data_IF_206058324844
#
_entry.id   IF_206058324844
#
_cell.length_a   1.000
_cell.length_b   1.000
_cell.length_c   1.000
_cell.angle_alpha   90.00
_cell.angle_beta   90.00
_cell.angle_gamma   90.00
#
_symmetry.space_group_name_H-M   'P 1'
#
loop_
_entity.id
_entity.type
_entity.pdbx_description
1 polymer ?
#
# COMPACT_ATOMS: atom_id res chain seq x y z
N UNK A 1 -11.71 3.00 -28.98
CA UNK A 1 -10.12 2.41 -28.43
C UNK A 1 -10.45 1.99 -27.07
N UNK A 2 -10.66 0.71 -26.88
CA UNK A 2 -10.81 -0.26 -25.97
C UNK A 2 -9.52 -0.62 -24.83
N UNK A 3 -9.94 0.19 -23.43
CA UNK A 3 -8.87 -0.61 -22.98
C UNK A 3 -9.49 -1.33 -22.12
N UNK A 4 -8.60 -2.89 -22.06
CA UNK A 4 -8.69 -3.78 -21.69
C UNK A 4 -7.75 -3.80 -20.56
N UNK A 5 -8.53 -3.07 -19.11
CA UNK A 5 -7.82 -3.33 -18.05
C UNK A 5 -7.98 -5.18 -17.66
N UNK A 6 -6.87 -5.24 -17.90
CA UNK A 6 -6.42 -6.58 -17.31
C UNK A 6 -6.42 -6.66 -15.84
N UNK A 7 -6.94 -7.18 -15.12
CA UNK A 7 -7.74 -7.45 -13.62
C UNK A 7 -6.07 -7.35 -13.19
N UNK A 8 -5.91 -6.50 -12.29
CA UNK A 8 -4.41 -5.82 -11.43
C UNK A 8 -3.82 -7.64 -10.68
N UNK A 9 -3.26 -8.25 -11.09
CA UNK A 9 -3.13 -9.54 -10.17
C UNK A 9 -2.65 -9.18 -8.90
N UNK A 10 -3.55 -9.15 -8.05
CA UNK A 10 -3.61 -9.38 -6.45
C UNK A 10 -2.23 -10.55 -5.98
N UNK A 11 -1.76 -10.32 -4.84
CA UNK A 11 -1.02 -11.24 -4.08
C UNK A 11 -1.39 -11.28 -2.52
N UNK A 12 -2.25 -12.58 -1.92
CA UNK A 12 -2.91 -12.47 -0.82
C UNK A 12 -1.71 -12.67 0.21
N UNK A 13 -1.91 -11.56 1.14
CA UNK A 13 -0.88 -11.04 2.29
C UNK A 13 -1.66 -11.39 3.78
N UNK A 14 -1.51 -12.15 4.63
CA UNK A 14 -1.64 -12.47 5.95
C UNK A 14 -1.32 -11.57 7.23
N UNK A 15 -1.80 -10.99 7.75
CA UNK A 15 -1.33 -10.53 9.24
C UNK A 15 -1.89 -10.93 10.25
N UNK A 16 -2.19 -10.58 11.66
CA UNK A 16 -2.42 -10.98 12.51
C UNK A 16 -4.07 -10.72 12.64
N UNK A 17 -5.15 -9.71 11.83
CA UNK A 17 -6.40 -9.91 12.03
C UNK A 17 -6.87 -10.54 10.67
N UNK A 18 -6.12 -11.26 9.72
CA UNK A 18 -6.72 -12.67 8.78
C UNK A 18 -5.97 -11.89 7.43
N UNK A 19 -6.56 -12.44 6.07
CA UNK A 19 -6.27 -12.27 4.93
C UNK A 19 -6.26 -11.40 4.13
N UNK A 20 -5.97 -10.44 3.58
CA UNK A 20 -5.64 -9.31 2.56
C UNK A 20 -5.21 -9.19 1.37
N UNK A 21 -6.22 -8.84 0.54
CA UNK A 21 -5.32 -8.92 -1.22
C UNK A 21 -5.07 -7.49 -1.26
N UNK A 22 -4.08 -7.65 -1.76
CA UNK A 22 -3.04 -6.46 -1.71
C UNK A 22 -2.53 -6.34 -3.54
N UNK A 23 -2.06 -5.82 -3.85
CA UNK A 23 -2.09 -5.33 -5.19
C UNK A 23 -0.55 -5.12 -5.36
N UNK A 24 -0.09 -6.30 -7.02
CA UNK A 24 1.25 -7.13 -7.26
C UNK A 24 1.82 -5.84 -7.58
N UNK A 25 1.41 -4.64 -7.95
CA UNK A 25 2.42 -3.72 -8.66
C UNK A 25 2.86 -3.09 -8.01
N UNK A 26 2.67 -3.07 -6.45
CA UNK A 26 3.02 -2.32 -4.95
C UNK A 26 3.62 -2.84 -3.88
N UNK A 27 4.89 -2.17 -3.59
CA UNK A 27 6.07 -3.38 -2.48
C UNK A 27 5.19 -2.91 -1.25
N UNK A 28 4.11 -2.43 -0.86
CA UNK A 28 3.90 -2.81 0.16
C UNK A 28 2.71 -4.22 0.82
N UNK A 29 2.62 -3.91 2.18
CA UNK A 29 2.50 -5.75 2.62
C UNK A 29 0.34 -5.75 3.26
N UNK A 30 0.36 -6.72 3.90
CA UNK A 30 -1.06 -6.89 4.35
C UNK A 30 -1.23 -5.27 5.27
N UNK A 31 -0.02 -5.09 6.23
CA UNK A 31 -0.60 -3.88 7.16
C UNK A 31 -1.08 -2.20 6.44
N UNK A 32 -0.17 -2.04 5.57
CA UNK A 32 -0.40 -0.45 4.69
C UNK A 32 -1.35 -0.83 3.84
N UNK A 33 -1.81 -1.88 3.37
CA UNK A 33 -3.34 -2.02 2.94
C UNK A 33 -4.45 -2.03 3.54
N UNK A 34 -4.37 -2.24 4.48
CA UNK A 34 -5.25 -2.63 5.46
C UNK A 34 -5.47 -0.89 6.26
N UNK A 35 -4.43 -0.40 6.30
CA UNK A 35 -4.41 1.51 6.82
C UNK A 35 -5.36 1.79 5.73
N UNK A 36 -4.65 1.77 4.80
CA UNK A 36 -5.59 2.69 3.43
C UNK A 36 -6.74 2.22 3.27
N UNK A 37 -7.62 0.92 3.99
CA UNK A 37 -9.04 0.75 3.99
C UNK A 37 -9.18 1.38 4.86
N UNK A 38 -8.58 1.37 6.03
CA UNK A 38 -9.45 2.01 7.25
C UNK A 38 -9.21 3.65 7.71
N UNK A 39 -7.97 4.11 7.11
CA UNK A 39 -7.32 5.61 7.45
C UNK A 39 -7.95 6.36 5.99
N UNK A 40 -9.11 5.79 5.25
CA UNK A 40 -9.11 6.77 4.06
C UNK A 40 -9.62 8.18 4.14
N UNK A 41 -9.60 9.09 4.87
CA UNK A 41 -9.90 10.14 5.59
C UNK A 41 -8.90 11.09 5.19
N UNK A 42 -9.94 12.13 4.00
CA UNK A 42 -9.03 13.31 3.24
C UNK A 42 -8.19 12.84 2.30
N UNK A 43 -7.40 13.99 1.59
CA UNK A 43 -6.72 13.86 0.29
C UNK A 43 -5.32 14.07 0.59
N UNK A 44 -4.86 14.18 1.78
CA UNK A 44 -3.59 14.54 2.35
C UNK A 44 -2.74 13.33 3.02
N UNK A 45 -1.98 13.17 1.79
CA UNK A 45 -0.86 12.34 1.90
C UNK A 45 0.08 12.82 2.50
N UNK A 46 1.09 11.75 3.58
CA UNK A 46 2.08 12.06 3.91
C UNK A 46 3.27 12.61 2.82
N UNK A 47 3.92 14.09 3.32
CA UNK A 47 4.79 14.86 2.49
C UNK A 47 6.05 13.65 2.14
N UNK A 48 6.62 13.83 1.31
CA UNK A 48 8.01 13.61 0.64
C UNK A 48 8.66 13.18 1.21
N UNK A 49 9.03 14.15 2.22
CA UNK A 49 9.84 14.99 3.09
C UNK A 49 10.07 14.09 4.08
N UNK A 50 8.94 13.51 4.74
CA UNK A 50 8.59 12.39 5.83
C UNK A 50 8.97 11.06 5.29
N UNK A 51 8.64 10.85 4.20
CA UNK A 51 8.98 9.67 3.44
C UNK A 51 10.52 9.17 3.07
N UNK A 52 11.40 10.41 2.48
CA UNK A 52 12.87 10.25 2.85
C UNK A 52 12.83 10.22 4.14
N UNK A 53 12.76 10.73 4.83
CA UNK A 53 13.13 10.89 6.59
C UNK A 53 13.16 9.12 7.26
N UNK A 54 12.05 8.35 6.63
CA UNK A 54 12.03 7.02 7.06
C UNK A 54 12.85 6.29 6.16
N UNK A 55 12.99 6.40 5.53
CA UNK A 55 14.16 6.18 4.39
C UNK A 55 15.80 6.09 4.90
N UNK A 56 16.19 7.44 5.16
CA UNK A 56 17.14 7.67 5.83
C UNK A 56 17.49 6.47 7.72
N UNK A 57 16.18 7.08 8.35
CA UNK A 57 16.47 6.66 9.45
C UNK A 57 16.16 5.16 9.17
N UNK A 58 15.64 3.80 8.49
CA UNK A 58 15.85 3.13 8.00
C UNK A 58 17.43 2.23 7.32
N UNK A 59 17.87 3.38 7.13
CA UNK A 59 19.25 2.92 6.45
C UNK A 59 20.82 3.07 6.98
N UNK A 60 20.46 4.05 8.41
CA UNK A 60 21.18 4.22 9.56
C UNK A 60 21.43 2.86 10.58
#
# INVERSE_FOLDING_TARGET
>A
MTLSSKPPRTRTESDSMGTIEVASDVYWGAQTQRSLVHFTIGNDRMPREVIRALGILKKA
#
